data_IF_185817248496
#
_entry.id   IF_185817248496
#
_cell.length_a   1.000
_cell.length_b   1.000
_cell.length_c   1.000
_cell.angle_alpha   90.00
_cell.angle_beta   90.00
_cell.angle_gamma   90.00
#
_symmetry.space_group_name_H-M   'P 1'
#
loop_
_entity.id
_entity.type
_entity.pdbx_description
1 polymer ?
#
# COMPACT_ATOMS: atom_id res chain seq x y z
N UNK A 1 -9.37 0.87 19.37
CA UNK A 1 -9.48 1.06 18.01
C UNK A 1 -9.30 -0.38 17.14
N UNK A 2 -10.39 -0.30 16.53
CA UNK A 2 -10.35 -2.47 15.94
C UNK A 2 -9.43 -2.51 14.79
N UNK A 3 -9.18 -3.39 14.34
CA UNK A 3 -8.35 -3.50 12.80
C UNK A 3 -9.68 -3.90 12.04
N UNK A 4 -9.34 -2.74 10.99
CA UNK A 4 -10.31 -3.46 9.59
C UNK A 4 -9.73 -4.00 8.40
N UNK A 5 -9.07 -5.10 8.29
CA UNK A 5 -8.20 -5.84 7.55
C UNK A 5 -8.81 -5.68 6.35
N UNK A 6 -10.31 -5.94 5.90
CA UNK A 6 -10.68 -5.57 4.58
C UNK A 6 -10.25 -3.88 4.05
N UNK A 7 -10.22 -3.06 4.73
CA UNK A 7 -10.10 -2.00 3.91
C UNK A 7 -8.44 -1.93 3.94
N UNK A 8 -8.03 -2.19 4.81
CA UNK A 8 -6.49 -2.48 5.04
C UNK A 8 -6.20 -2.99 3.41
N UNK A 9 -6.60 -4.48 3.70
CA UNK A 9 -6.77 -4.91 2.29
C UNK A 9 -6.69 -4.35 0.68
N UNK A 10 -7.64 -3.87 0.81
CA UNK A 10 -8.49 -3.23 -0.56
C UNK A 10 -7.28 -2.17 -1.17
N UNK A 11 -7.07 -1.17 0.23
CA UNK A 11 -6.28 -0.05 0.07
C UNK A 11 -4.69 -0.65 -0.51
N UNK A 12 -4.44 -1.66 -0.49
CA UNK A 12 -3.44 -1.74 -0.45
C UNK A 12 -2.57 -3.38 -1.76
N UNK A 13 -4.24 -3.75 -2.09
CA UNK A 13 -3.80 -4.54 -3.03
C UNK A 13 -3.48 -3.83 -4.41
N UNK A 14 -3.12 -2.98 -4.65
CA UNK A 14 -1.87 -2.35 -6.12
C UNK A 14 -0.81 -2.82 -5.93
N UNK A 15 -0.40 -2.19 -4.55
CA UNK A 15 1.09 -2.35 -3.68
C UNK A 15 1.43 -3.99 -3.86
N UNK A 16 0.38 -4.90 -3.13
CA UNK A 16 0.62 -6.45 -2.35
C UNK A 16 1.01 -6.76 -4.16
N UNK A 17 0.03 -6.67 -5.39
CA UNK A 17 0.26 -6.89 -6.95
C UNK A 17 1.53 -6.99 -7.46
N UNK A 18 1.57 -5.68 -6.98
CA UNK A 18 2.93 -4.75 -7.70
C UNK A 18 4.26 -5.40 -7.16
N UNK A 19 4.49 -5.69 -5.80
CA UNK A 19 5.02 -6.37 -5.12
C UNK A 19 5.40 -7.70 -5.91
N UNK A 20 4.78 -7.92 -5.85
CA UNK A 20 4.63 -9.64 -6.27
C UNK A 20 4.97 -9.91 -7.95
N UNK A 21 4.73 -8.91 -8.69
CA UNK A 21 5.03 -8.53 -9.77
C UNK A 21 6.62 -8.52 -9.94
N UNK A 22 6.98 -7.84 -9.18
CA UNK A 22 8.09 -7.24 -8.87
C UNK A 22 9.16 -8.56 -8.50
N UNK A 23 8.97 -9.43 -7.58
CA UNK A 23 9.32 -10.37 -7.09
C UNK A 23 9.57 -11.41 -8.60
N UNK A 24 9.06 -11.90 -9.47
CA UNK A 24 8.90 -12.75 -10.56
C UNK A 24 10.08 -11.99 -11.39
N UNK A 25 9.83 -10.37 -11.63
CA UNK A 25 10.15 -10.31 -13.17
C UNK A 25 11.78 -9.84 -12.29
N UNK A 26 12.17 -9.56 -10.90
CA UNK A 26 13.34 -9.83 -10.98
C UNK A 26 14.17 -11.30 -11.15
N UNK A 27 13.27 -12.49 -10.52
CA UNK A 27 13.81 -14.10 -10.34
C UNK A 27 14.30 -14.18 -11.94
N UNK A 28 13.28 -13.52 -12.92
CA UNK A 28 13.61 -13.68 -14.27
C UNK A 28 14.17 -12.46 -15.10
N UNK A 29 14.88 -11.91 -14.52
CA UNK A 29 15.73 -11.04 -15.09
C UNK A 29 15.18 -10.30 -15.93
N UNK A 30 13.88 -9.87 -16.11
CA UNK A 30 12.91 -8.76 -17.18
C UNK A 30 13.86 -7.46 -17.04
N UNK A 31 13.76 -6.79 -18.13
CA UNK A 31 14.27 -5.41 -18.08
C UNK A 31 13.38 -4.22 -17.36
N UNK A 32 13.99 -3.73 -16.41
CA UNK A 32 13.37 -2.84 -15.39
C UNK A 32 11.77 -1.77 -16.07
N UNK A 33 11.83 -1.66 -17.41
CA UNK A 33 11.31 -0.85 -18.31
C UNK A 33 10.08 -1.18 -18.08
N UNK A 34 10.10 -2.73 -18.64
CA UNK A 34 8.77 -3.56 -18.46
C UNK A 34 7.99 -4.00 -17.00
N UNK A 35 8.94 -3.55 -16.23
CA UNK A 35 8.33 -3.18 -14.32
C UNK A 35 8.04 -1.90 -14.13
N UNK A 36 7.81 -0.62 -14.22
CA UNK A 36 7.44 0.12 -14.72
C UNK A 36 5.73 0.69 -15.31
N UNK A 37 6.17 -0.35 -16.57
CA UNK A 37 5.17 -0.13 -17.58
C UNK A 37 3.44 -1.35 -16.83
N UNK A 38 4.32 -2.66 -15.86
CA UNK A 38 3.38 -3.16 -15.20
C UNK A 38 2.75 -2.53 -13.77
N UNK A 39 3.78 -1.99 -13.36
CA UNK A 39 3.35 -1.10 -11.95
C UNK A 39 1.86 0.17 -12.85
N UNK A 40 2.48 0.81 -13.50
CA UNK A 40 1.38 1.60 -14.05
C UNK A 40 -0.24 0.95 -14.28
N UNK A 41 -0.27 -0.34 -15.32
CA UNK A 41 -0.92 -0.94 -15.45
C UNK A 41 -1.98 -1.33 -14.27
N UNK A 42 -1.27 -2.05 -13.24
CA UNK A 42 -1.95 -2.87 -12.08
C UNK A 42 -2.36 -1.30 -11.34
N UNK A 43 -2.02 -0.23 -11.03
CA UNK A 43 -2.50 0.93 -10.42
C UNK A 43 -3.83 1.66 -11.31
N UNK A 44 -3.61 1.82 -12.90
CA UNK A 44 -5.18 2.18 -13.48
C UNK A 44 -6.01 1.24 -13.64
N UNK A 45 -5.64 -0.27 -13.66
CA UNK A 45 -6.59 -1.48 -13.47
C UNK A 45 -7.32 -1.18 -12.00
N UNK A 46 -6.36 -1.30 -10.76
CA UNK A 46 -7.13 -1.42 -9.67
C UNK A 46 -7.88 0.45 -9.27
N UNK A 47 -7.78 1.05 -9.74
CA UNK A 47 -8.48 2.41 -9.60
C UNK A 47 -9.50 2.57 -10.62
N UNK A 48 -9.74 1.87 -11.82
CA UNK A 48 -10.68 1.71 -12.77
C UNK A 48 -11.61 0.84 -12.15
N UNK A 49 -11.20 -0.08 -11.68
CA UNK A 49 -12.54 -1.52 -10.73
C UNK A 49 -12.39 -0.68 -9.10
N UNK A 50 -12.07 -0.15 -8.77
CA UNK A 50 -12.16 0.56 -7.65
C UNK A 50 -13.20 2.02 -7.53
N UNK A 51 -12.91 2.32 -8.89
CA UNK A 51 -13.89 3.43 -9.07
C UNK A 51 -14.99 3.10 -9.68
N UNK A 52 -15.22 2.54 -10.64
CA UNK A 52 -16.55 1.53 -11.01
C UNK A 52 -17.44 0.82 -9.96
N UNK A 53 -16.30 -0.07 -9.51
CA UNK A 53 -17.66 -1.20 -8.72
C UNK A 53 -17.51 -1.29 -7.21
N UNK A 54 -16.52 -0.18 -7.02
CA UNK A 54 -16.48 -0.07 -5.48
C UNK A 54 -16.85 1.27 -4.70
N UNK A 55 -15.96 2.34 -5.43
CA UNK A 55 -16.56 3.74 -4.43
C UNK A 55 -17.89 4.05 -4.93
N UNK A 56 -18.33 3.73 -6.39
CA UNK A 56 -19.76 3.79 -7.13
C UNK A 56 -20.83 3.41 -6.40
N UNK A 57 -20.74 2.13 -5.42
CA UNK A 57 -21.93 1.11 -5.42
C UNK A 57 -21.82 0.47 -4.14
N UNK A 58 -20.53 0.71 -3.36
CA UNK A 58 -20.73 0.29 -1.66
C UNK A 58 -20.98 1.65 -1.01
N UNK A 59 -21.98 1.13 -0.40
CA UNK A 59 -22.73 2.48 0.48
C UNK A 59 -22.07 2.66 1.91
N UNK A 60 -20.62 1.74 2.10
CA UNK A 60 -19.35 1.73 3.01
C UNK A 60 -18.29 2.75 2.48
N UNK A 61 -18.50 2.88 1.26
CA UNK A 61 -16.97 3.81 0.77
C UNK A 61 -16.91 4.74 -0.09
N UNK A 62 -18.38 5.38 -0.16
CA UNK A 62 -18.60 6.90 -0.41
C UNK A 62 -17.73 8.08 0.77
N UNK A 63 -16.55 7.36 1.09
CA UNK A 63 -16.42 8.45 2.02
C UNK A 63 -14.98 8.53 2.32
N UNK A 64 -14.45 9.72 1.74
CA UNK A 64 -13.08 10.23 2.14
C UNK A 64 -13.36 11.43 3.52
N UNK A 65 -12.84 10.69 4.49
CA UNK A 65 -12.72 11.52 5.87
C UNK A 65 -10.94 10.84 5.92
N UNK A 66 -9.98 11.61 5.38
CA UNK A 66 -8.56 11.21 5.97
C UNK A 66 -8.17 11.69 7.06
N UNK A 67 -8.76 11.37 8.25
CA UNK A 67 -8.79 11.89 9.75
C UNK A 67 -8.12 10.51 9.98
N UNK A 68 -6.98 9.86 10.11
CA UNK A 68 -5.89 9.43 10.32
C UNK A 68 -6.08 9.33 12.29
N UNK A 69 -6.36 8.35 12.89
CA UNK A 69 -6.91 8.23 14.18
C UNK A 69 -4.90 8.28 14.64
N UNK A 70 -4.96 8.19 16.27
CA UNK A 70 -3.44 8.57 16.89
C UNK A 70 -2.65 6.94 16.27
N UNK A 71 -3.30 5.92 16.36
CA UNK A 71 -2.67 4.38 16.43
C UNK A 71 -1.79 4.20 14.71
N UNK A 72 -2.91 5.03 14.01
CA UNK A 72 -2.57 5.21 12.63
C UNK A 72 -1.09 6.17 12.29
N UNK A 73 -1.37 7.21 13.16
CA UNK A 73 -0.08 8.28 12.75
C UNK A 73 1.31 7.72 13.18
N UNK A 74 0.87 6.77 14.72
CA UNK A 74 2.03 6.30 15.08
C UNK A 74 2.82 5.29 14.56
N UNK A 75 1.86 4.31 13.87
CA UNK A 75 2.53 3.60 12.61
C UNK A 75 3.13 4.37 11.76
N UNK A 76 2.89 5.28 11.02
CA UNK A 76 3.14 5.89 9.79
C UNK A 76 4.92 6.70 10.75
N UNK A 77 4.56 7.18 11.90
CA UNK A 77 6.31 8.04 12.32
C UNK A 77 6.72 6.84 12.62
N UNK A 78 7.22 5.76 13.36
CA UNK A 78 7.67 4.45 13.51
C UNK A 78 8.33 4.11 11.93
N UNK A 79 7.26 3.57 11.18
CA UNK A 79 7.41 2.98 9.62
C UNK A 79 8.51 4.20 9.10
N UNK A 80 8.34 5.23 8.90
CA UNK A 80 9.32 6.04 8.64
C UNK A 80 10.43 6.18 9.55
N UNK A 81 10.38 6.01 10.34
CA UNK A 81 12.10 6.10 11.35
C UNK A 81 12.63 5.08 10.84
N UNK A 82 12.05 3.88 10.61
CA UNK A 82 12.63 2.73 9.94
C UNK A 82 13.19 2.44 8.73
N UNK A 83 12.22 2.88 7.93
CA UNK A 83 12.74 3.61 6.49
C UNK A 83 13.80 3.98 6.55
N UNK A 84 13.95 5.47 7.41
CA UNK A 84 15.12 6.28 7.35
C UNK A 84 16.70 5.36 7.77
N UNK A 85 16.17 4.15 8.72
CA UNK A 85 17.24 3.46 9.28
C UNK A 85 17.53 2.55 8.43
N UNK A 86 16.75 1.75 7.29
CA UNK A 86 17.35 0.77 6.72
C UNK A 86 17.78 1.63 5.60
N UNK A 87 17.49 2.79 5.29
CA UNK A 87 17.77 3.69 3.94
C UNK A 87 19.43 3.83 4.83
N UNK A 88 19.88 4.19 5.56
CA UNK A 88 21.14 4.33 5.39
C UNK A 88 21.87 3.49 5.85
N UNK A 89 21.85 2.53 6.71
CA UNK A 89 22.66 1.34 7.36
C UNK A 89 22.35 0.41 6.36
N UNK A 90 21.15 -0.06 5.42
CA UNK A 90 21.50 -1.13 4.59
C UNK A 90 21.45 -1.19 2.70
N UNK A 91 21.70 0.24 2.42
CA UNK A 91 21.78 0.56 1.76
C UNK A 91 20.15 0.47 0.55
N UNK A 92 19.41 0.24 1.13
CA UNK A 92 18.26 -0.04 0.20
C UNK A 92 17.77 0.38 -0.81
N UNK A 93 18.32 1.42 -1.05
CA UNK A 93 18.43 1.84 -2.69
C UNK A 93 18.84 0.11 -3.50
N UNK A 94 19.80 -0.24 -3.17
CA UNK A 94 20.39 -1.39 -3.41
C UNK A 94 19.34 -2.77 -3.53
N UNK A 95 18.37 -2.97 -2.68
CA UNK A 95 17.49 -3.53 -2.37
C UNK A 95 16.04 -3.53 -2.24
N UNK A 96 15.51 -2.85 -3.56
CA UNK A 96 14.28 -2.46 -3.96
C UNK A 96 12.86 -3.66 -3.65
N UNK A 97 13.15 -5.24 -3.60
CA UNK A 97 11.81 -5.83 -2.66
C UNK A 97 11.74 -5.51 -1.65
N UNK A 98 12.90 -5.61 -0.42
CA UNK A 98 13.07 -5.16 0.48
C UNK A 98 11.87 -4.01 0.99
N UNK A 99 12.30 -2.76 0.54
CA UNK A 99 12.02 -1.17 0.35
C UNK A 99 10.30 -1.56 -0.34
N UNK A 100 9.69 -1.98 -1.07
CA UNK A 100 8.44 -2.41 -1.65
C UNK A 100 7.66 -3.21 -0.08
N UNK A 101 8.02 -3.74 0.21
CA UNK A 101 7.80 -4.91 0.90
C UNK A 101 7.32 -4.12 2.26
N UNK A 102 8.46 -3.52 2.92
CA UNK A 102 8.21 -2.76 3.99
C UNK A 102 7.26 -1.56 4.32
N UNK A 103 6.93 -1.14 2.88
CA UNK A 103 6.20 -0.27 2.04
C UNK A 103 4.92 -0.38 2.16
N UNK A 104 4.36 -1.91 1.96
CA UNK A 104 3.61 -2.60 1.99
C UNK A 104 2.70 -2.81 3.20
N UNK A 105 3.57 -3.43 3.75
CA UNK A 105 3.44 -3.63 5.67
C UNK A 105 2.93 -2.79 5.74
N UNK A 106 3.95 -1.65 6.21
CA UNK A 106 3.39 -0.20 6.62
C UNK A 106 2.03 0.37 6.35
N UNK A 107 1.78 0.41 4.99
CA UNK A 107 0.61 0.85 4.85
C UNK A 107 -0.12 -0.05 5.07
N UNK A 108 -0.74 -1.40 4.90
CA UNK A 108 -1.34 -1.89 5.16
C UNK A 108 -1.77 -1.50 7.26
N UNK A 109 -0.83 -1.89 7.76
CA UNK A 109 -1.43 -1.32 8.99
C UNK A 109 -1.54 0.08 9.29
N UNK A 110 -1.23 1.27 8.82
CA UNK A 110 -1.39 2.59 8.40
C UNK A 110 -3.06 2.57 8.24
N UNK A 111 -2.91 2.07 6.94
CA UNK A 111 -4.62 1.75 6.69
C UNK A 111 -5.86 0.85 7.52
N UNK A 112 -5.74 -0.09 8.44
CA UNK A 112 -6.21 -0.66 8.97
C UNK A 112 -6.32 0.01 10.54
N UNK A 113 -5.53 0.60 10.89
CA UNK A 113 -5.73 1.25 12.01
C UNK A 113 -6.34 2.63 11.65
N UNK A 114 -6.65 3.07 10.27
CA UNK A 114 -7.00 4.26 10.28
C UNK A 114 -8.62 4.69 10.53
N UNK A 115 -9.38 5.36 10.82
CA UNK A 115 -10.56 5.63 11.21
C UNK A 115 -11.35 5.74 9.67
N UNK A 116 -12.47 5.07 9.94
CA UNK A 116 -13.52 5.21 8.88
C UNK A 116 -14.73 5.81 9.20
N UNK A 117 -15.05 6.70 8.11
CA UNK A 117 -16.20 7.91 8.35
C UNK A 117 -17.60 7.02 8.59
N UNK A 118 -18.00 7.06 9.94
CA UNK A 118 -19.20 6.31 9.97
C UNK A 118 -19.16 5.31 11.10
N UNK A 119 -18.05 4.94 12.09
CA UNK A 119 -17.81 4.47 13.15
C UNK A 119 -17.46 5.68 14.14
N UNK A 120 -18.51 6.40 14.68
CA UNK A 120 -18.50 7.23 15.79
C UNK A 120 -18.11 5.94 16.58
#
# INVERSE_FOLDING_TARGET
>A
MTFNWKYALFNNVPLIITLIIDIFMVALKVDPIWLMLAFILTWIAWYAYAGRKVYLYHPELNYHHYRRGFTSILIATVATIGLFFLLVELQLIGNIPIFITWLTISNFLVDGFSKFKGVQ
#
